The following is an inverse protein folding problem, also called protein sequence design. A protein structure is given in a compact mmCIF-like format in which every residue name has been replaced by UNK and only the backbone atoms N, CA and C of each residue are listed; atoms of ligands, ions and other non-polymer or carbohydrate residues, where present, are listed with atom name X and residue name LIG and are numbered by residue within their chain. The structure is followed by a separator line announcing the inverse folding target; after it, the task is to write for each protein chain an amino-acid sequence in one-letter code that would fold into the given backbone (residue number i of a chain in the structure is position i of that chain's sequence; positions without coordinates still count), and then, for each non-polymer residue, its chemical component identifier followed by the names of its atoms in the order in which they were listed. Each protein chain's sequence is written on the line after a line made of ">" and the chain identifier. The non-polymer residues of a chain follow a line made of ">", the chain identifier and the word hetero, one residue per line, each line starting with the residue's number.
data_IF_426722737125
#
_entry.id   IF_426722737125
#
_cell.length_a   1.000
_cell.length_b   1.000
_cell.length_c   1.000
_cell.angle_alpha   90.00
_cell.angle_beta   90.00
_cell.angle_gamma   90.00
#
_symmetry.space_group_name_H-M   'P 1'
#
loop_
_entity.id
_entity.type
_entity.pdbx_description
1 polymer ?
#
# COMPACT_ATOMS: atom_id res chain seq x y z
N UNK A 1 -5.38 -4.70 -22.89
CA UNK A 1 -3.58 -4.53 -23.04
C UNK A 1 -3.24 -3.01 -23.82
N UNK A 2 -3.83 -1.74 -23.22
CA UNK A 2 -3.38 -0.64 -23.51
C UNK A 2 -3.05 0.31 -22.37
N UNK A 3 -2.53 -0.41 -21.50
CA UNK A 3 -2.54 0.55 -19.90
C UNK A 3 -1.01 0.86 -20.18
N UNK A 4 -0.12 0.23 -20.90
CA UNK A 4 1.23 0.59 -21.13
C UNK A 4 1.78 0.92 -22.45
N UNK A 5 1.66 1.37 -23.30
CA UNK A 5 1.73 2.04 -24.66
C UNK A 5 2.98 3.17 -24.26
N UNK A 6 2.87 3.61 -23.00
CA UNK A 6 4.62 3.93 -22.32
C UNK A 6 5.63 3.32 -22.82
N UNK A 7 5.55 1.93 -22.36
CA UNK A 7 6.35 1.13 -22.57
C UNK A 7 7.22 1.89 -24.15
N UNK A 8 6.31 2.26 -25.18
CA UNK A 8 7.18 2.47 -26.59
C UNK A 8 7.16 3.91 -26.71
N UNK A 9 6.71 4.41 -25.28
CA UNK A 9 7.26 6.67 -25.45
C UNK A 9 8.55 5.90 -25.67
N UNK A 10 9.54 5.48 -24.63
CA UNK A 10 11.22 5.51 -24.74
C UNK A 10 11.41 5.30 -25.92
N UNK A 11 11.36 4.25 -26.54
CA UNK A 11 11.63 4.29 -28.36
C UNK A 11 10.79 5.35 -28.93
N UNK A 12 9.99 5.25 -29.04
CA UNK A 12 9.61 6.63 -30.18
C UNK A 12 10.23 7.76 -29.41
N UNK A 13 10.36 8.25 -28.31
CA UNK A 13 11.22 9.81 -28.06
C UNK A 13 12.70 9.62 -28.37
N UNK A 14 13.54 8.35 -28.26
CA UNK A 14 14.44 7.90 -29.26
C UNK A 14 14.69 8.13 -30.54
N UNK A 15 13.58 7.45 -31.22
CA UNK A 15 13.41 7.69 -32.40
C UNK A 15 13.46 9.16 -33.47
N UNK A 16 12.31 9.70 -32.63
CA UNK A 16 12.12 11.14 -32.55
C UNK A 16 13.37 11.81 -32.33
N UNK A 17 13.60 12.15 -31.17
CA UNK A 17 15.47 12.55 -31.31
C UNK A 17 16.47 12.93 -32.22
N UNK A 18 16.68 11.24 -32.86
CA UNK A 18 17.86 10.74 -33.83
C UNK A 18 17.27 11.21 -35.12
N UNK A 19 16.23 11.05 -35.89
CA UNK A 19 15.70 11.35 -36.48
C UNK A 19 15.56 12.87 -36.95
N UNK A 20 15.11 13.56 -35.82
CA UNK A 20 14.60 14.87 -35.89
C UNK A 20 15.92 15.55 -35.79
N UNK A 21 16.97 15.21 -35.08
CA UNK A 21 18.32 15.78 -35.39
C UNK A 21 18.51 15.93 -36.93
N UNK A 22 18.88 14.61 -37.45
CA UNK A 22 19.20 14.48 -38.48
C UNK A 22 18.26 15.34 -39.81
N UNK A 23 16.73 15.33 -39.52
CA UNK A 23 15.97 15.94 -40.64
C UNK A 23 16.03 17.68 -40.31
N UNK A 24 16.37 18.42 -38.55
CA UNK A 24 16.82 19.70 -38.80
C UNK A 24 18.20 20.25 -39.61
N UNK A 25 18.92 19.15 -39.72
CA UNK A 25 20.43 19.46 -39.96
C UNK A 25 20.07 19.68 -41.61
N UNK A 26 19.64 18.37 -42.45
CA UNK A 26 18.92 18.64 -43.88
C UNK A 26 18.51 19.90 -44.16
N UNK A 27 17.04 20.18 -43.37
CA UNK A 27 16.16 21.20 -43.95
C UNK A 27 16.95 22.67 -43.47
N UNK A 28 18.26 23.18 -42.78
CA UNK A 28 18.72 23.80 -42.90
C UNK A 28 18.30 24.72 -41.41
N UNK A 29 19.70 26.12 -41.62
CA UNK A 29 19.29 26.65 -39.51
C UNK A 29 18.01 27.59 -39.64
N UNK A 30 17.49 27.82 -40.63
CA UNK A 30 16.27 28.46 -40.44
C UNK A 30 15.04 28.35 -40.11
N UNK A 31 14.77 27.10 -40.74
CA UNK A 31 13.50 26.24 -40.68
C UNK A 31 13.78 25.29 -39.14
N UNK A 32 14.78 25.04 -39.39
CA UNK A 32 14.88 24.02 -37.78
C UNK A 32 14.62 24.73 -36.96
N UNK A 33 14.68 26.06 -36.74
CA UNK A 33 14.06 26.62 -35.47
C UNK A 33 12.78 26.84 -35.62
N UNK A 34 12.25 26.90 -36.59
CA UNK A 34 10.96 27.05 -36.62
C UNK A 34 9.98 25.53 -36.09
N UNK A 35 10.84 24.03 -36.80
CA UNK A 35 10.35 22.89 -36.20
C UNK A 35 11.02 22.63 -34.50
N UNK A 36 11.90 23.15 -34.33
CA UNK A 36 12.48 23.37 -32.44
C UNK A 36 11.05 24.37 -31.77
N UNK A 37 10.46 24.59 -32.48
CA UNK A 37 9.44 25.75 -31.59
C UNK A 37 8.32 24.63 -31.60
N UNK A 38 7.63 24.24 -32.88
CA UNK A 38 6.24 23.51 -32.71
C UNK A 38 6.24 22.71 -31.26
N UNK A 39 7.26 21.59 -30.79
CA UNK A 39 6.77 21.15 -29.75
C UNK A 39 6.34 22.24 -28.73
N UNK A 40 7.39 23.12 -28.65
CA UNK A 40 6.82 24.23 -27.20
C UNK A 40 5.59 24.64 -27.64
N UNK A 41 5.34 25.31 -28.84
CA UNK A 41 3.64 25.46 -28.97
C UNK A 41 2.76 24.22 -29.02
N UNK A 42 3.01 23.37 -29.16
CA UNK A 42 1.81 22.40 -29.15
C UNK A 42 2.01 21.93 -27.41
N UNK A 43 3.11 22.08 -26.51
CA UNK A 43 3.18 21.72 -25.27
C UNK A 43 2.71 23.00 -24.63
N UNK A 44 2.20 24.46 -25.46
CA UNK A 44 2.15 25.43 -24.37
C UNK A 44 0.35 25.26 -23.62
N UNK A 45 -0.24 24.51 -23.59
CA UNK A 45 -1.29 24.06 -22.53
C UNK A 45 -0.98 23.50 -20.84
N UNK A 46 0.29 22.57 -21.21
CA UNK A 46 0.92 22.14 -19.83
C UNK A 46 1.50 23.23 -19.23
N UNK A 47 1.92 24.57 -19.31
CA UNK A 47 2.66 25.56 -18.74
C UNK A 47 1.53 25.74 -18.14
N UNK A 48 0.28 26.22 -18.60
CA UNK A 48 -0.82 26.93 -18.14
C UNK A 48 -1.55 25.76 -17.36
N UNK A 49 -0.66 24.67 -16.82
CA UNK A 49 -1.78 23.39 -16.39
C UNK A 49 -2.85 23.18 -17.16
N UNK A 50 -2.52 22.41 -18.20
CA UNK A 50 -3.26 21.93 -19.05
C UNK A 50 -4.68 23.37 -19.02
N UNK A 51 -4.73 24.39 -19.47
CA UNK A 51 -5.43 25.20 -19.59
C UNK A 51 -6.60 25.41 -18.39
N UNK A 52 -5.60 25.45 -17.31
CA UNK A 52 -6.63 25.61 -15.93
C UNK A 52 -6.96 24.42 -15.11
N UNK A 53 -7.02 23.05 -16.28
CA UNK A 53 -7.64 21.83 -15.68
C UNK A 53 -6.63 21.06 -14.50
N UNK A 54 -5.81 21.51 -14.65
CA UNK A 54 -4.73 21.32 -13.09
C UNK A 54 -4.42 22.63 -12.51
N UNK A 55 -4.80 22.41 -11.22
CA UNK A 55 -4.47 23.19 -10.16
C UNK A 55 -3.99 22.86 -9.08
N UNK A 56 -2.34 23.29 -8.89
CA UNK A 56 -1.77 22.66 -7.34
C UNK A 56 -2.90 22.96 -6.30
N UNK A 57 -3.46 21.90 -5.68
CA UNK A 57 -4.88 21.80 -4.12
C UNK A 57 -3.77 21.64 -3.62
N UNK A 58 -3.86 21.74 -2.04
CA UNK A 58 -3.27 22.21 -0.58
C UNK A 58 -4.03 20.99 -0.42
N UNK A 59 -3.81 20.57 0.64
CA UNK A 59 -4.64 19.15 1.68
C UNK A 59 -5.61 20.12 2.45
N UNK A 60 -7.45 20.02 2.86
CA UNK A 60 -7.19 21.10 3.73
C UNK A 60 -6.95 20.86 5.31
N UNK A 61 -6.93 22.39 5.91
CA UNK A 61 -6.61 22.35 7.56
C UNK A 61 -7.30 21.31 8.11
N UNK A 62 -8.02 20.75 8.38
CA UNK A 62 -8.81 19.74 9.45
C UNK A 62 -7.69 18.18 8.93
N UNK A 63 -7.44 17.97 7.96
CA UNK A 63 -6.52 16.63 7.45
C UNK A 63 -5.39 17.14 8.21
N UNK A 64 -4.43 17.50 8.51
CA UNK A 64 -3.66 18.10 9.09
C UNK A 64 -3.72 18.38 10.80
N UNK A 65 -4.77 18.42 11.11
CA UNK A 65 -5.37 18.29 12.41
C UNK A 65 -5.70 16.90 12.54
N UNK A 66 -5.88 16.04 11.90
CA UNK A 66 -6.33 14.73 12.15
C UNK A 66 -4.84 14.11 12.10
N UNK A 67 -3.96 14.19 10.95
CA UNK A 67 -2.83 13.64 11.12
C UNK A 67 -2.34 13.88 12.22
N UNK A 68 -2.11 15.11 13.02
CA UNK A 68 -1.12 15.45 14.16
C UNK A 68 -1.24 15.20 15.55
N UNK A 69 -3.52 15.14 15.64
CA UNK A 69 -3.53 13.84 16.32
C UNK A 69 -2.76 12.25 16.08
N UNK A 70 -2.87 11.81 15.16
CA UNK A 70 -2.55 10.55 14.88
C UNK A 70 -1.47 10.50 15.36
N UNK A 71 -0.01 11.60 15.12
CA UNK A 71 1.13 11.63 15.09
C UNK A 71 1.30 11.37 16.79
N UNK A 72 0.39 12.04 17.71
CA UNK A 72 0.55 12.34 19.05
C UNK A 72 0.10 10.56 19.58
N UNK A 73 -0.53 9.87 18.62
CA UNK A 73 -0.86 7.98 19.50
C UNK A 73 0.45 7.46 19.31
N UNK A 74 1.39 7.36 18.44
CA UNK A 74 2.53 6.52 18.19
C UNK A 74 2.07 6.15 16.84
N UNK A 75 2.80 4.97 16.18
CA UNK A 75 2.88 4.01 15.00
C UNK A 75 2.84 2.78 14.93
N UNK A 76 2.52 2.01 15.97
CA UNK A 76 2.03 0.66 16.59
C UNK A 76 1.01 0.16 15.87
N UNK A 77 0.41 1.08 15.77
CA UNK A 77 -1.30 0.73 15.00
C UNK A 77 -1.31 0.79 13.26
N UNK A 78 -2.60 0.47 12.42
CA UNK A 78 -2.98 0.64 11.28
C UNK A 78 -4.13 1.70 11.49
N UNK A 79 -4.20 2.97 10.38
CA UNK A 79 -5.49 3.18 10.30
C UNK A 79 -6.32 2.69 9.31
N UNK A 80 -7.82 2.70 9.08
CA UNK A 80 -8.47 2.34 7.58
C UNK A 80 -9.18 3.70 7.36
N UNK A 81 -8.83 4.09 6.08
CA UNK A 81 -9.68 5.21 5.54
C UNK A 81 -10.96 4.68 4.29
N UNK A 82 -11.55 5.20 4.71
CA UNK A 82 -12.79 5.13 4.00
C UNK A 82 -13.56 6.44 3.55
N UNK A 83 -14.10 6.83 2.67
CA UNK A 83 -15.52 5.35 1.81
C UNK A 83 -14.71 4.55 1.11
N UNK A 84 -14.84 3.35 0.99
CA UNK A 84 -14.03 2.04 0.82
C UNK A 84 -13.87 2.40 -1.02
N UNK A 85 -13.17 2.92 -1.50
CA UNK A 85 -12.91 3.69 -2.63
C UNK A 85 -11.72 3.89 -3.32
N UNK A 86 -11.29 3.10 -4.14
CA UNK A 86 -9.49 3.29 -4.69
C UNK A 86 -9.27 4.57 -5.21
N UNK A 87 -10.30 5.12 -6.03
CA UNK A 87 -10.88 6.71 -6.71
C UNK A 87 -12.42 6.94 -6.78
N UNK A 88 -11.90 8.36 -5.72
CA UNK A 88 -13.41 9.25 -5.65
C UNK A 88 -13.09 10.61 -5.96
N UNK A 89 -14.26 11.40 -5.93
CA UNK A 89 -13.99 12.76 -5.75
C UNK A 89 -13.97 12.90 -4.71
N UNK A 90 -13.26 14.20 -4.56
CA UNK A 90 -12.69 15.09 -3.23
C UNK A 90 -13.61 16.47 -4.02
N UNK A 91 -14.30 16.80 -2.98
CA UNK A 91 -15.04 18.57 -2.80
C UNK A 91 -13.89 19.17 -2.82
N UNK A 92 -12.82 19.23 -2.20
CA UNK A 92 -12.12 20.84 -2.19
C UNK A 92 -10.70 20.23 -2.56
N UNK A 93 -10.60 19.91 -4.39
CA UNK A 93 -10.17 19.65 -5.24
C UNK A 93 -10.50 20.66 -6.05
N UNK A 94 -10.19 21.53 -6.59
CA UNK A 94 -10.12 22.65 -7.85
C UNK A 94 -9.87 22.24 -9.60
N UNK A 95 -9.58 21.16 -9.45
CA UNK A 95 -9.53 20.58 -10.88
C UNK A 95 -10.97 20.39 -11.81
N UNK A 96 -10.43 20.80 -12.76
CA UNK A 96 -11.97 20.09 -13.71
C UNK A 96 -12.40 18.61 -13.60
N UNK A 97 -11.55 17.78 -13.11
CA UNK A 97 -11.59 16.30 -12.76
C UNK A 97 -11.44 16.67 -11.01
N UNK A 98 -12.38 16.06 -10.50
CA UNK A 98 -11.77 15.89 -8.69
C UNK A 98 -11.72 14.87 -8.34
N UNK A 99 -11.79 13.88 -9.60
CA UNK A 99 -11.38 12.17 -8.80
C UNK A 99 -9.72 11.96 -8.41
N UNK A 100 -9.30 11.50 -7.45
CA UNK A 100 -8.10 11.02 -7.48
C UNK A 100 -7.67 9.92 -6.85
N UNK A 101 -7.08 9.22 -6.97
CA UNK A 101 -6.92 8.13 -5.97
C UNK A 101 -6.69 8.46 -4.52
N UNK A 102 -7.49 7.98 -3.56
CA UNK A 102 -7.16 7.92 -2.26
C UNK A 102 -6.07 8.43 -1.62
N UNK A 103 -5.92 9.89 -1.20
CA UNK A 103 -4.59 10.38 -0.93
C UNK A 103 -4.02 9.50 0.29
N UNK A 104 -5.03 9.10 1.32
CA UNK A 104 -4.59 8.62 2.72
C UNK A 104 -2.86 7.94 2.64
N UNK A 105 -2.82 7.35 1.64
CA UNK A 105 -1.68 6.23 2.44
C UNK A 105 -0.47 7.14 1.98
N UNK A 106 -0.62 8.56 1.13
CA UNK A 106 0.32 9.25 1.06
C UNK A 106 0.76 10.16 1.78
N UNK A 107 -1.04 10.65 2.83
CA UNK A 107 -0.51 11.87 3.51
C UNK A 107 -0.50 11.78 4.94
N UNK A 108 -1.22 10.38 5.03
CA UNK A 108 -1.18 10.22 7.17
C UNK A 108 0.38 9.44 7.11
N UNK A 109 1.02 9.46 8.43
CA UNK A 109 2.44 8.88 8.70
C UNK A 109 2.36 7.36 8.94
N UNK A 110 1.07 7.04 9.25
CA UNK A 110 0.36 5.96 9.78
C UNK A 110 0.24 4.81 8.54
N UNK A 111 0.37 3.68 8.84
CA UNK A 111 0.03 2.24 7.75
C UNK A 111 -1.66 2.53 7.67
N UNK A 112 -1.84 3.44 6.56
CA UNK A 112 -3.21 3.37 6.21
C UNK A 112 -3.37 2.41 5.09
N UNK A 113 -4.90 1.19 5.44
CA UNK A 113 -5.40 0.65 4.96
C UNK A 113 -6.49 1.53 4.22
N UNK A 114 -6.20 1.35 2.97
CA UNK A 114 -7.34 1.99 1.94
C UNK A 114 -7.59 0.64 0.73
N UNK A 115 -8.88 1.41 -0.01
CA UNK A 115 -9.31 -0.18 -0.63
C UNK A 115 -8.40 0.48 -2.34
N UNK A 116 -8.52 -0.62 -2.91
CA UNK A 116 -7.73 -1.22 -4.19
C UNK A 116 -8.23 -1.40 -5.55
N UNK A 117 -9.52 -0.94 -5.23
CA UNK A 117 -10.37 -1.10 -5.91
C UNK A 117 -10.37 -0.07 -7.45
N UNK A 118 -10.87 -0.90 -8.52
CA UNK A 118 -10.15 0.11 -9.78
C UNK A 118 -11.24 1.10 -10.51
N UNK A 119 -12.50 0.65 -9.82
CA UNK A 119 -14.00 1.34 -10.17
C UNK A 119 -14.19 1.19 -11.32
N UNK A 120 -14.09 -0.05 -12.39
CA UNK A 120 -14.23 -0.15 -13.48
C UNK A 120 -15.41 -0.94 -13.75
N UNK A 121 -16.45 -0.83 -14.88
CA UNK A 121 -17.46 -1.85 -14.65
C UNK A 121 -17.53 -2.80 -15.34
N UNK A 122 -17.80 -3.77 -14.71
CA UNK A 122 -17.55 -5.31 -14.42
C UNK A 122 -16.33 -6.12 -14.17
N UNK A 123 -15.37 -5.33 -13.66
CA UNK A 123 -13.93 -5.19 -13.11
C UNK A 123 -13.95 -4.68 -11.29
N UNK A 124 -14.39 -5.31 -10.47
CA UNK A 124 -14.36 -4.46 -8.75
C UNK A 124 -13.07 -4.34 -8.10
N UNK A 125 -11.60 -5.34 -8.17
CA UNK A 125 -10.64 -5.34 -8.15
C UNK A 125 -9.66 -5.91 -9.05
N UNK A 126 -8.56 -5.36 -9.47
CA UNK A 126 -7.27 -5.87 -10.22
C UNK A 126 -6.25 -6.66 -9.35
N UNK A 127 -6.17 -6.63 -7.96
CA UNK A 127 -5.72 -6.75 -7.00
C UNK A 127 -6.62 -7.54 -5.64
N UNK A 128 -6.68 -8.51 -5.09
CA UNK A 128 -7.32 -9.04 -4.23
C UNK A 128 -6.55 -9.61 -3.11
N UNK A 129 -5.51 -8.84 -2.28
CA UNK A 129 -5.12 -9.06 -1.12
C UNK A 129 -6.32 -9.54 -0.12
N UNK A 130 -5.85 -10.75 0.89
CA UNK A 130 -6.49 -11.43 2.11
C UNK A 130 -7.32 -10.00 2.65
N UNK A 131 -6.42 -9.11 2.92
CA UNK A 131 -6.43 -8.03 4.11
C UNK A 131 -7.63 -6.99 3.08
N UNK A 132 -7.86 -6.91 1.91
CA UNK A 132 -8.65 -6.43 1.48
C UNK A 132 -9.91 -7.27 1.15
N UNK A 133 -9.97 -8.41 1.15
CA UNK A 133 -11.11 -9.04 0.82
C UNK A 133 -12.13 -8.92 2.17
N UNK A 134 -11.02 -9.00 3.42
CA UNK A 134 -11.48 -9.06 5.13
C UNK A 134 -12.63 -7.84 4.97
N UNK A 135 -12.13 -6.47 4.74
CA UNK A 135 -12.17 -5.05 4.78
C UNK A 135 -14.08 -4.92 3.86
N UNK A 136 -13.45 -5.95 2.84
CA UNK A 136 -13.99 -5.70 2.01
C UNK A 136 -15.85 -6.12 2.85
N UNK A 137 -15.74 -7.54 3.04
CA UNK A 137 -16.83 -8.23 3.79
C UNK A 137 -17.44 -7.60 4.61
N UNK A 138 -16.39 -6.45 5.75
CA UNK A 138 -16.74 -6.11 6.75
C UNK A 138 -17.27 -4.77 6.95
N UNK A 139 -17.04 -4.23 5.66
CA UNK A 139 -17.43 -3.05 5.11
C UNK A 139 -18.68 -2.90 4.52
N UNK A 140 -19.28 -3.81 3.36
CA UNK A 140 -20.38 -4.54 2.92
C UNK A 140 -21.26 -5.02 3.61
N UNK A 141 -20.95 -5.43 4.87
CA UNK A 141 -22.19 -6.15 6.00
C UNK A 141 -22.16 -5.32 7.72
N UNK A 142 -21.47 -4.06 7.33
CA UNK A 142 -20.98 -3.55 8.62
C UNK A 142 -22.22 -2.85 9.22
N UNK A 143 -23.63 -3.04 9.08
CA UNK A 143 -24.60 -2.97 10.03
C UNK A 143 -25.02 -4.54 10.29
N UNK A 144 -24.91 -5.55 9.61
CA UNK A 144 -25.18 -6.69 10.01
C UNK A 144 -23.98 -7.35 11.12
N UNK A 145 -22.85 -6.47 10.84
CA UNK A 145 -21.75 -7.52 12.08
C UNK A 145 -21.95 -6.65 13.46
N UNK A 146 -21.80 -7.68 14.57
CA UNK A 146 -22.17 -7.32 15.79
C UNK A 146 -20.84 -6.75 15.97
N UNK A 147 -19.93 -7.33 15.84
CA UNK A 147 -18.16 -7.63 16.14
C UNK A 147 -17.20 -6.90 15.11
N UNK A 148 -18.03 -5.76 15.06
CA UNK A 148 -16.65 -5.31 13.61
C UNK A 148 -16.13 -4.87 14.32
N UNK A 149 -15.95 -4.26 15.26
CA UNK A 149 -14.65 -3.68 16.30
C UNK A 149 -13.54 -4.63 16.60
N UNK A 150 -13.95 -5.76 16.76
CA UNK A 150 -12.79 -6.75 17.12
C UNK A 150 -12.27 -7.45 16.00
N UNK A 151 -13.03 -7.61 15.29
CA UNK A 151 -12.55 -7.80 13.37
C UNK A 151 -11.40 -6.88 12.77
N UNK A 152 -11.75 -5.56 13.22
CA UNK A 152 -10.99 -4.62 12.52
C UNK A 152 -10.09 -4.64 13.52
N UNK A 153 -9.96 -4.71 14.84
CA UNK A 153 -8.31 -5.48 15.55
C UNK A 153 -7.71 -6.53 15.34
N UNK A 154 -8.02 -7.45 14.37
CA UNK A 154 -7.10 -8.25 13.55
C UNK A 154 -6.45 -8.46 12.96
N UNK A 155 -6.62 -6.67 12.35
CA UNK A 155 -5.98 -6.22 11.06
C UNK A 155 -4.91 -4.99 11.70
N UNK A 156 -4.90 -4.80 13.30
CA UNK A 156 -4.25 -4.00 14.23
C UNK A 156 -4.69 -2.58 13.33
N UNK A 157 -5.99 -2.15 13.35
CA UNK A 157 -6.86 -0.61 12.86
C UNK A 157 -7.11 -0.47 14.26
N UNK A 158 -6.58 0.76 14.49
CA UNK A 158 -6.91 1.39 16.09
C UNK A 158 -7.84 2.41 15.57
N UNK A 159 -7.28 3.28 14.27
CA UNK A 159 -8.58 4.24 14.15
C UNK A 159 -8.93 4.06 12.99
N UNK A 160 -10.59 4.54 12.42
CA UNK A 160 -10.95 5.07 11.11
C UNK A 160 -11.22 6.27 11.33
N UNK A 161 -10.37 6.53 10.15
CA UNK A 161 -11.22 7.87 9.25
C UNK A 161 -12.07 7.62 8.33
N UNK A 162 -13.05 8.42 8.31
CA UNK A 162 -13.96 8.92 7.00
C UNK A 162 -14.06 9.91 6.85
N UNK A 163 -13.69 9.99 5.24
CA UNK A 163 -14.17 11.35 4.40
C UNK A 163 -15.66 11.92 4.62
N UNK A 164 -16.30 12.82 4.25
CA UNK A 164 -17.25 13.45 4.35
C UNK A 164 -17.33 13.69 2.44
N UNK A 165 -17.26 12.88 1.40
CA UNK A 165 -16.93 12.50 0.37
C UNK A 165 -17.83 11.44 -0.07
N UNK A 166 -18.44 11.31 -1.33
CA UNK A 166 -19.12 10.37 -2.43
C UNK A 166 -20.14 10.08 -1.43
N UNK A 167 -20.06 8.74 -0.70
CA UNK A 167 -21.14 7.83 -0.34
C UNK A 167 -20.89 7.57 1.46
N UNK A 168 -20.32 8.68 1.90
CA UNK A 168 -19.87 8.53 3.32
C UNK A 168 -21.08 8.52 4.61
N UNK A 169 -22.41 9.10 3.68
CA UNK A 169 -23.85 8.71 4.84
C UNK A 169 -23.98 7.17 4.80
N UNK A 170 -23.70 5.95 4.17
CA UNK A 170 -23.83 4.84 3.92
C UNK A 170 -23.36 4.36 4.92
N UNK A 171 -21.80 4.85 5.92
CA UNK A 171 -21.28 4.52 7.10
C UNK A 171 -21.55 4.61 8.11
N UNK A 172 -22.85 5.47 8.50
CA UNK A 172 -23.83 5.79 9.50
C UNK A 172 -23.84 4.46 11.03
N UNK A 173 -23.44 3.44 9.88
CA UNK A 173 -23.47 2.23 11.32
C UNK A 173 -21.92 2.66 12.08
N UNK A 174 -20.90 3.33 11.61
CA UNK A 174 -19.49 3.37 12.69
C UNK A 174 -20.43 4.55 13.56
N UNK A 175 -21.20 5.09 13.31
CA UNK A 175 -21.00 5.92 15.12
C UNK A 175 -21.80 5.14 16.01
N UNK A 176 -22.18 3.65 15.73
CA UNK A 176 -22.55 3.01 16.55
C UNK A 176 -21.71 1.66 16.93
N UNK A 177 -20.72 1.46 16.21
CA UNK A 177 -19.76 0.59 16.30
C UNK A 177 -18.32 0.89 17.09
N UNK A 178 -18.12 2.10 16.74
CA UNK A 178 -16.96 2.63 16.61
C UNK A 178 -16.81 3.91 17.97
N UNK A 179 -16.19 4.54 18.43
CA UNK A 179 -15.74 5.44 19.52
C UNK A 179 -15.56 7.00 18.74
N UNK A 180 -16.18 7.70 18.26
CA UNK A 180 -15.93 8.92 17.66
C UNK A 180 -15.29 10.30 18.50
N UNK A 181 -14.15 10.02 17.90
CA UNK A 181 -12.95 10.73 18.71
C UNK A 181 -13.25 12.78 18.24
N UNK A 182 -13.05 12.60 17.03
CA UNK A 182 -12.84 13.88 16.27
C UNK A 182 -14.08 13.84 15.22
N UNK A 183 -14.58 15.02 15.04
CA UNK A 183 -15.65 15.41 13.89
C UNK A 183 -14.86 17.22 12.96
N UNK A 184 -14.61 16.67 11.78
CA UNK A 184 -14.15 18.70 11.22
C UNK A 184 -15.12 18.21 10.16
N UNK A 185 -14.76 19.67 9.04
CA UNK A 185 -15.35 19.96 7.99
C UNK A 185 -15.45 18.73 7.07
N UNK A 186 -13.87 18.28 6.87
CA UNK A 186 -14.02 17.28 5.54
C UNK A 186 -14.17 15.97 6.19
N UNK A 187 -13.74 15.83 7.72
CA UNK A 187 -13.37 14.18 8.64
C UNK A 187 -14.46 13.74 9.22
N UNK A 188 -14.77 12.66 9.52
CA UNK A 188 -15.07 11.87 10.97
C UNK A 188 -13.40 10.90 11.38
N UNK A 189 -13.05 10.77 12.63
CA UNK A 189 -11.95 10.59 12.99
C UNK A 189 -12.94 9.26 14.02
N UNK A 190 -12.88 7.74 13.99
CA UNK A 190 -13.37 6.99 15.46
C UNK A 190 -12.05 6.17 15.53
N UNK A 191 -12.58 5.45 16.57
CA UNK A 191 -11.26 4.82 17.72
C UNK A 191 -11.81 3.64 17.81
N UNK A 192 -11.42 2.25 17.37
CA UNK A 192 -11.76 1.37 17.58
C UNK A 192 -11.60 0.93 19.69
N UNK A 193 -12.77 0.56 20.02
CA UNK A 193 -12.40 0.50 21.27
C UNK A 193 -11.72 -1.26 21.98
N UNK A 194 -12.20 -1.43 21.04
CA UNK A 194 -11.54 -3.68 21.17
C UNK A 194 -10.32 -3.80 20.51
N UNK A 195 -9.38 -2.57 20.34
CA UNK A 195 -7.95 -2.57 19.58
C UNK A 195 -6.85 -3.39 20.60
N UNK A 196 -6.02 -4.27 20.33
CA UNK A 196 -4.93 -4.68 21.25
C UNK A 196 -3.80 -4.65 20.75
N UNK A 197 -3.67 -3.79 19.58
CA UNK A 197 -2.27 -3.75 19.64
C UNK A 197 -1.84 -5.26 18.30
N UNK A 198 -0.71 -5.15 18.43
CA UNK A 198 -0.16 -5.83 16.77
C UNK A 198 0.46 -7.02 17.23
N UNK A 199 -0.33 -8.00 18.39
CA UNK A 199 0.20 -9.09 18.94
C UNK A 199 -0.82 -9.25 20.01
N UNK A 200 -1.34 -10.44 20.24
CA UNK A 200 -1.57 -10.90 21.15
C UNK A 200 -1.35 -12.69 21.39
N UNK A 201 -1.89 -13.00 22.84
CA UNK A 201 -1.77 -14.58 22.51
C UNK A 201 -3.15 -15.11 23.30
N UNK A 202 -3.32 -16.44 23.35
CA UNK A 202 -4.24 -17.54 23.95
C UNK A 202 -4.29 -19.06 23.76
N UNK A 203 -4.99 -19.82 24.73
CA UNK A 203 -4.39 -20.95 24.63
C UNK A 203 -5.54 -21.99 23.95
N UNK A 204 -6.95 -21.21 23.89
CA UNK A 204 -7.82 -21.60 23.06
C UNK A 204 -7.33 -21.88 21.30
N UNK A 205 -7.71 -22.73 21.04
CA UNK A 205 -8.45 -23.01 19.65
C UNK A 205 -9.59 -23.77 19.24
N UNK A 206 -10.27 -22.73 18.12
CA UNK A 206 -11.07 -23.22 17.15
C UNK A 206 -11.44 -23.49 15.69
N UNK A 207 -12.04 -24.63 15.42
CA UNK A 207 -12.73 -24.85 14.01
C UNK A 207 -13.26 -24.03 13.48
N UNK A 208 -13.31 -23.69 11.98
CA UNK A 208 -15.04 -23.28 11.72
C UNK A 208 -14.93 -23.76 10.51
N UNK A 209 -15.76 -24.23 9.39
CA UNK A 209 -16.06 -24.18 8.45
C UNK A 209 -16.23 -23.00 7.46
N UNK A 210 -16.23 -22.58 7.83
CA UNK A 210 -16.94 -20.90 7.15
C UNK A 210 -16.77 -19.61 7.50
N UNK A 211 -15.48 -18.66 7.18
CA UNK A 211 -15.51 -17.45 7.81
C UNK A 211 -17.15 -16.65 8.21
N UNK A 212 -18.03 -16.75 7.74
CA UNK A 212 -19.30 -15.87 8.10
C UNK A 212 -19.71 -16.56 9.68
N UNK A 213 -19.13 -17.58 10.08
CA UNK A 213 -19.22 -18.24 11.60
C UNK A 213 -18.14 -17.48 12.37
N UNK A 214 -17.73 -16.72 12.29
CA UNK A 214 -16.67 -15.27 13.22
C UNK A 214 -17.86 -14.44 13.38
N UNK A 215 -19.09 -13.78 12.41
CA UNK A 215 -19.57 -12.64 12.86
C UNK A 215 -20.23 -12.94 14.45
N UNK A 216 -20.74 -12.09 14.82
CA UNK A 216 -21.25 -11.88 16.36
C UNK A 216 -20.68 -12.96 17.64
N UNK A 217 -19.48 -13.52 17.28
CA UNK A 217 -18.51 -14.25 18.06
C UNK A 217 -17.71 -13.03 19.12
N UNK A 218 -17.21 -13.43 20.18
CA UNK A 218 -16.15 -12.80 20.59
C UNK A 218 -15.25 -13.73 20.13
N UNK A 219 -14.14 -12.96 18.89
CA UNK A 219 -13.34 -13.71 18.19
C UNK A 219 -12.15 -13.49 18.62
N UNK A 220 -11.56 -12.59 19.62
CA UNK A 220 -10.16 -12.28 20.02
C UNK A 220 -10.06 -13.16 21.06
N UNK A 221 -10.70 -14.03 21.18
CA UNK A 221 -10.42 -15.12 23.02
C UNK A 221 -9.83 -16.30 22.82
N UNK A 222 -9.43 -17.22 21.43
CA UNK A 222 -9.23 -17.92 21.00
C UNK A 222 -9.09 -17.66 19.53
N UNK A 223 -8.02 -18.63 19.22
CA UNK A 223 -7.15 -18.88 18.00
C UNK A 223 -8.10 -19.57 16.71
N UNK A 224 -9.11 -18.71 15.77
CA UNK A 224 -9.56 -19.40 14.80
C UNK A 224 -8.89 -20.16 13.34
N UNK A 225 -9.51 -21.10 13.07
CA UNK A 225 -8.42 -22.00 12.18
C UNK A 225 -9.71 -22.24 10.99
N UNK A 226 -9.52 -21.92 9.81
CA UNK A 226 -10.33 -23.08 8.65
C UNK A 226 -10.12 -23.77 8.15
N UNK A 227 -11.06 -25.08 8.21
CA UNK A 227 -10.87 -26.34 7.86
C UNK A 227 -11.63 -27.71 9.73
N UNK A 228 -10.91 -28.84 9.37
CA UNK A 228 -11.00 -29.82 10.20
C UNK A 228 -10.34 -29.48 11.33
N UNK A 229 -10.62 -30.26 12.33
CA UNK A 229 -10.20 -30.00 13.52
C UNK A 229 -10.80 -30.13 14.87
N UNK A 230 -10.28 -30.08 16.23
CA UNK A 230 -11.09 -30.64 17.85
C UNK A 230 -10.73 -29.01 18.70
N UNK A 231 -11.77 -28.44 18.61
CA UNK A 231 -12.12 -27.61 19.54
C UNK A 231 -11.08 -28.01 20.99
N UNK A 232 -9.88 -26.76 21.45
CA UNK A 232 -9.87 -27.14 22.67
C UNK A 232 -9.06 -26.21 23.17
N UNK A 233 -8.75 -26.12 24.43
CA UNK A 233 -7.98 -25.01 25.53
C UNK A 233 -8.86 -24.12 26.01
N UNK A 234 -8.93 -23.30 27.05
CA UNK A 234 -9.78 -22.29 28.04
C UNK A 234 -9.41 -21.18 26.79
N UNK A 235 -10.92 -20.62 26.46
CA UNK A 235 -11.01 -18.94 25.99
C UNK A 235 -10.27 -18.07 26.82
N UNK A 236 -9.76 -16.91 26.50
CA UNK A 236 -8.96 -15.82 27.13
C UNK A 236 -7.54 -15.11 26.08
N UNK A 237 -8.41 -14.20 26.00
CA UNK A 237 -6.46 -13.14 25.05
C UNK A 237 -6.30 -12.53 26.48
N UNK A 238 -4.77 -12.37 26.06
CA UNK A 238 -4.09 -11.79 26.80
C UNK A 238 -2.81 -11.04 25.75
N UNK A 239 -2.86 -9.51 25.88
CA UNK A 239 -2.10 -8.70 25.11
C UNK A 239 -1.11 -9.25 25.39
N UNK A 240 -0.26 -8.97 24.27
CA UNK A 240 1.38 -9.53 23.57
C UNK A 240 2.14 -7.98 23.27
N UNK A 241 2.98 -7.92 24.15
CA UNK A 241 4.27 -6.76 23.63
C UNK A 241 5.12 -6.93 22.87
N UNK A 242 5.05 -6.82 21.23
CA UNK A 242 5.89 -6.73 20.27
C UNK A 242 6.71 -5.56 20.00
N UNK A 243 8.00 -5.35 19.40
CA UNK A 243 8.59 -4.27 18.95
C UNK A 243 8.69 -4.75 17.25
N UNK A 244 8.44 -3.97 16.08
CA UNK A 244 8.43 -4.11 14.98
C UNK A 244 10.03 -3.81 14.64
N UNK A 245 10.54 -5.42 13.99
CA UNK A 245 12.53 -4.51 13.28
C UNK A 245 12.70 -4.61 12.40
N UNK A 246 11.58 -4.09 11.38
CA UNK A 246 11.85 -3.58 9.39
C UNK A 246 11.65 -5.34 9.16
N UNK A 247 12.14 -6.40 9.65
CA UNK A 247 11.43 -7.55 9.01
C UNK A 247 10.83 -8.77 10.04
N UNK A 248 10.46 -7.99 11.10
CA UNK A 248 9.34 -9.14 11.97
C UNK A 248 9.18 -8.57 13.33
N UNK A 249 9.05 -9.02 13.97
CA UNK A 249 8.64 -8.74 15.71
C UNK A 249 9.21 -9.08 16.00
N UNK A 250 10.10 -8.33 17.15
CA UNK A 250 10.84 -8.87 18.68
C UNK A 250 10.01 -9.00 19.83
N UNK A 251 9.87 -10.26 20.21
CA UNK A 251 8.95 -10.15 21.72
C UNK A 251 9.53 -9.69 22.62
N UNK A 252 8.73 -8.83 23.49
CA UNK A 252 9.26 -8.24 24.36
C UNK A 252 9.20 -8.71 25.79
N UNK A 253 8.11 -9.84 25.74
CA UNK A 253 7.87 -10.96 26.79
C UNK A 253 7.96 -11.97 26.57
N UNK A 254 8.37 -12.88 27.40
CA UNK A 254 7.96 -14.44 27.30
C UNK A 254 6.38 -15.02 26.76
N UNK A 255 5.78 -15.22 25.84
CA UNK A 255 4.57 -16.07 25.85
C UNK A 255 3.81 -16.86 26.71
N UNK A 256 3.15 -16.49 27.56
CA UNK A 256 2.21 -17.60 28.44
C UNK A 256 1.74 -18.05 27.93
N UNK A 257 1.02 -18.05 26.70
CA UNK A 257 -0.13 -18.82 26.27
C UNK A 257 0.39 -19.54 25.09
N UNK A 258 -0.56 -20.60 25.04
CA UNK A 258 -0.17 -21.86 23.80
C UNK A 258 0.13 -21.28 22.79
N UNK A 259 -0.90 -20.15 22.46
CA UNK A 259 -0.42 -19.56 20.55
C UNK A 259 -0.52 -17.96 21.00
N UNK A 260 0.21 -17.78 19.73
CA UNK A 260 0.85 -16.21 19.59
C UNK A 260 0.13 -15.91 17.87
N UNK A 261 -0.67 -15.19 18.27
CA UNK A 261 -1.20 -13.98 17.04
C UNK A 261 -0.49 -12.95 16.81
N UNK A 262 -0.35 -12.82 15.43
CA UNK A 262 0.18 -11.31 14.90
C UNK A 262 -0.95 -10.63 14.05
N UNK A 263 -0.90 -9.80 14.01
CA UNK A 263 -2.51 -8.73 13.22
C UNK A 263 -1.27 -8.50 11.47
N UNK A 264 -0.63 -9.57 11.13
CA UNK A 264 0.11 -9.32 10.07
C UNK A 264 -0.60 -10.16 8.93
N UNK A 265 -0.65 -10.10 7.67
CA UNK A 265 -1.15 -10.74 6.74
C UNK A 265 -0.59 -12.49 6.61
N UNK A 266 -1.12 -13.34 6.55
CA UNK A 266 -0.94 -14.47 6.78
C UNK A 266 0.32 -14.30 4.82
N UNK A 267 1.55 -15.03 5.63
CA UNK A 267 2.40 -15.31 4.38
C UNK A 267 2.76 -17.03 5.07
N UNK A 268 3.57 -17.91 4.43
CA UNK A 268 4.14 -18.63 4.41
C UNK A 268 5.52 -18.52 4.97
N UNK A 269 6.00 -17.60 4.85
CA UNK A 269 6.96 -17.14 4.84
C UNK A 269 7.65 -16.51 6.60
N UNK A 270 6.54 -16.00 7.19
CA UNK A 270 6.56 -15.91 8.03
C UNK A 270 7.24 -17.44 9.43
N UNK A 271 8.17 -16.66 10.37
CA UNK A 271 8.69 -18.02 11.20
C UNK A 271 8.90 -17.74 12.41
N UNK A 272 8.44 -18.49 13.44
CA UNK A 272 8.94 -18.52 14.64
C UNK A 272 9.29 -19.94 15.71
N UNK A 273 10.37 -19.83 15.99
CA UNK A 273 11.58 -20.74 16.52
C UNK A 273 11.59 -21.99 15.29
N UNK A 274 11.88 -21.54 14.54
CA UNK A 274 11.45 -22.55 13.74
C UNK A 274 10.55 -22.99 12.85
N UNK A 275 9.06 -22.73 13.87
CA UNK A 275 8.03 -23.17 13.64
C UNK A 275 7.26 -22.73 12.36
N UNK A 276 6.56 -23.19 11.41
CA UNK A 276 5.27 -22.89 10.36
C UNK A 276 4.07 -22.04 10.67
N UNK A 277 4.05 -21.11 10.25
CA UNK A 277 2.81 -20.32 10.44
C UNK A 277 1.54 -20.89 10.44
N UNK A 278 0.56 -20.28 11.39
CA UNK A 278 -1.02 -21.11 11.28
C UNK A 278 -1.47 -19.97 10.01
N UNK A 279 -2.96 -20.11 9.29
CA UNK A 279 -3.41 -19.64 8.89
C UNK A 279 -4.61 -19.23 9.88
N UNK A 280 -4.77 -17.98 10.55
CA UNK A 280 -5.67 -17.68 11.78
C UNK A 280 -7.08 -17.01 10.70
N UNK A 281 -7.97 -16.87 10.91
CA UNK A 281 -9.20 -16.07 10.88
C UNK A 281 -9.19 -15.62 9.27
N UNK A 282 -8.36 -16.53 8.62
CA UNK A 282 -8.43 -16.68 6.88
C UNK A 282 -7.92 -15.08 6.25
N UNK A 283 -6.85 -14.89 7.41
CA UNK A 283 -6.31 -13.28 7.13
C UNK A 283 -4.83 -13.15 7.74
N UNK A 284 -4.80 -13.74 9.01
CA UNK A 284 -3.35 -13.43 9.78
C UNK A 284 -3.08 -14.37 10.15
N UNK A 285 -1.62 -14.52 10.79
CA UNK A 285 -0.93 -15.72 11.03
C UNK A 285 -0.51 -15.60 12.62
N UNK A 286 -0.82 -16.98 12.69
CA UNK A 286 -0.71 -17.21 14.56
C UNK A 286 0.25 -18.55 14.46
N UNK A 287 0.92 -18.76 15.63
CA UNK A 287 2.07 -19.79 15.74
C UNK A 287 1.96 -20.37 16.80
N UNK A 288 2.31 -21.63 17.33
CA UNK A 288 2.03 -22.23 18.67
C UNK A 288 3.23 -22.30 19.13
N UNK A 289 3.56 -21.60 20.65
CA UNK A 289 4.20 -20.94 21.39
C UNK A 289 4.98 -21.89 22.44
N UNK A 290 6.31 -22.24 22.14
CA UNK A 290 6.75 -22.68 23.32
C UNK A 290 8.00 -22.29 23.75
N UNK A 291 8.57 -21.25 23.30
CA UNK A 291 9.43 -20.64 23.73
C UNK A 291 9.23 -19.11 23.66
N UNK A 292 10.97 -18.37 23.86
CA UNK A 292 10.77 -16.84 23.63
C UNK A 292 11.76 -16.65 22.18
N UNK A 293 11.46 -16.59 21.26
CA UNK A 293 12.03 -16.26 19.97
C UNK A 293 11.64 -14.96 19.15
N UNK A 294 11.88 -14.65 18.28
CA UNK A 294 11.50 -13.47 17.53
C UNK A 294 10.58 -13.63 16.48
N UNK A 295 10.03 -13.40 15.96
CA UNK A 295 8.80 -14.04 14.43
C UNK A 295 9.44 -12.78 13.32
N UNK A 296 10.32 -13.22 12.37
CA UNK A 296 10.35 -12.92 11.48
C UNK A 296 9.99 -13.39 10.11
N UNK A 297 9.83 -12.94 9.03
CA UNK A 297 10.02 -13.31 7.77
C UNK A 297 11.07 -13.37 7.16
N UNK A 298 10.86 -14.60 6.31
CA UNK A 298 12.29 -15.30 5.41
C UNK A 298 11.71 -14.49 4.28
N UNK A 299 13.16 -13.81 4.33
CA UNK A 299 13.60 -12.97 3.09
C UNK A 299 14.61 -13.42 1.70
N UNK A 300 14.08 -13.94 0.56
CA UNK A 300 14.31 -14.33 -0.26
C UNK A 300 15.14 -13.46 -0.94
N UNK A 301 16.65 -13.62 -0.74
CA UNK A 301 18.17 -12.74 -1.48
C UNK A 301 18.29 -13.05 -2.82
N UNK A 302 17.56 -14.39 -3.55
CA UNK A 302 18.15 -14.87 -4.66
C UNK A 302 18.06 -13.84 -5.78
N UNK A 303 16.46 -13.01 -5.83
CA UNK A 303 16.35 -12.59 -6.89
C UNK A 303 17.03 -11.34 -7.43
N UNK A 304 17.61 -10.78 -5.82
CA UNK A 304 18.46 -9.70 -5.69
C UNK A 304 19.56 -9.91 -5.83
N UNK A 305 20.02 -10.81 -5.86
CA UNK A 305 21.60 -11.25 -5.98
C UNK A 305 21.34 -11.43 -8.06
N UNK A 306 20.59 -12.19 -8.50
CA UNK A 306 20.82 -11.98 -9.85
C UNK A 306 20.63 -10.89 -10.62
N UNK A 307 19.70 -10.14 -9.89
CA UNK A 307 19.67 -8.30 -10.58
C UNK A 307 21.31 -8.13 -10.20
N UNK A 308 21.61 -7.85 -8.88
CA UNK A 308 23.12 -7.16 -9.36
C UNK A 308 23.96 -7.35 -9.62
N UNK A 309 24.05 -9.35 -10.41
CA UNK A 309 24.78 -9.69 -10.71
C UNK A 309 24.85 -9.49 -13.04
N UNK A 310 23.19 -8.99 -12.86
CA UNK A 310 22.99 -8.73 -14.37
C UNK A 310 23.65 -7.08 -14.29
N UNK A 311 23.09 -6.04 -13.59
CA UNK A 311 23.79 -4.85 -13.14
C UNK A 311 25.12 -4.75 -13.71
N UNK A 312 26.29 -5.87 -12.59
CA UNK A 312 27.78 -5.67 -12.73
C UNK A 312 28.01 -6.14 -14.04
N UNK A 313 27.29 -7.01 -14.73
CA UNK A 313 27.57 -7.78 -16.00
C UNK A 313 27.28 -6.49 -17.62
N UNK A 314 26.08 -5.66 -17.33
CA UNK A 314 25.90 -4.35 -17.54
C UNK A 314 27.32 -3.46 -17.56
N UNK A 315 27.53 -2.91 -16.66
CA UNK A 315 28.54 -2.31 -16.48
C UNK A 315 29.81 -2.45 -16.50
N UNK A 316 30.13 -3.64 -16.51
CA UNK A 316 31.79 -4.45 -16.83
C UNK A 316 31.59 -4.03 -18.39
N UNK A 317 30.26 -5.02 -19.49
CA UNK A 317 30.28 -4.72 -20.91
C UNK A 317 30.41 -3.00 -21.36
N UNK A 318 29.39 -2.39 -20.79
CA UNK A 318 29.69 -1.33 -21.06
C UNK A 318 30.71 -0.21 -21.17
N UNK A 319 31.67 -0.57 -19.81
CA UNK A 319 33.34 -0.18 -19.69
C UNK A 319 34.40 -0.12 -21.44
N UNK A 320 34.29 -0.90 -21.88
CA UNK A 320 35.52 -0.89 -22.54
C UNK A 320 34.52 -0.48 -23.97
N UNK A 321 33.46 -0.45 -24.55
CA UNK A 321 32.82 0.55 -25.30
C UNK A 321 32.70 2.06 -25.27
N UNK A 322 33.00 2.46 -23.91
CA UNK A 322 33.19 3.65 -23.83
C UNK A 322 34.62 3.64 -23.88
N UNK A 323 35.15 3.17 -23.80
CA UNK A 323 37.05 3.58 -24.01
C UNK A 323 37.28 3.59 -25.83
N UNK A 324 36.76 2.60 -25.97
CA UNK A 324 36.62 2.42 -27.39
C UNK A 324 36.22 4.03 -28.13
N UNK A 325 34.95 4.11 -28.09
CA UNK A 325 34.45 5.08 -28.13
C UNK A 325 35.16 6.37 -28.32
N UNK A 326 35.88 6.13 -27.36
CA UNK A 326 36.87 8.12 -26.59
C UNK A 326 37.87 7.54 -27.63
N UNK A 327 38.58 6.74 -27.71
CA UNK A 327 39.71 6.25 -28.95
C UNK A 327 40.09 6.99 -29.87
N UNK A 328 38.25 6.22 -30.44
CA UNK A 328 37.77 6.33 -31.64
C UNK A 328 38.08 8.62 -31.92
N UNK A 329 36.98 8.60 -30.92
CA UNK A 329 37.56 10.23 -30.78
C UNK A 329 38.57 10.89 -31.17
N UNK A 330 39.66 10.83 -30.26
CA UNK A 330 40.99 11.18 -30.05
C UNK A 330 41.58 11.02 -31.33
N UNK A 331 41.80 9.88 -32.28
CA UNK A 331 41.64 9.72 -33.27
C UNK A 331 41.46 10.52 -34.93
N UNK A 332 39.99 11.09 -34.21
CA UNK A 332 39.42 11.73 -35.77
C UNK A 332 39.64 13.23 -34.88
N UNK A 333 39.77 13.50 -33.75
CA UNK A 333 40.54 14.97 -33.71
C UNK A 333 41.79 15.18 -33.98
N UNK A 334 42.41 13.93 -33.63
CA UNK A 334 44.01 14.26 -34.24
C UNK A 334 43.98 14.56 -36.09
N UNK A 335 43.27 13.50 -36.47
CA UNK A 335 43.37 13.72 -38.20
C UNK A 335 42.33 14.74 -38.43
N UNK A 336 41.56 15.79 -37.94
CA UNK A 336 41.02 16.99 -37.98
C UNK A 336 42.11 17.63 -37.95
N UNK A 337 42.91 18.15 -36.91
CA UNK A 337 44.38 18.80 -36.94
C UNK A 337 45.50 18.89 -37.48
N UNK A 338 45.60 17.34 -38.13
CA UNK A 338 46.64 17.35 -39.53
C UNK A 338 46.20 18.11 -40.92
N UNK A 339 44.91 18.58 -41.20
CA UNK A 339 44.20 18.78 -42.26
C UNK A 339 44.10 20.43 -42.22
#
# INVERSE_FOLDING_TARGET
>A
GMRDSHKFVVLLALAYSYLGAIGIKEIGRRWGIVFLLVPLIYSYPMFTGFQGQLVPTDFPKDWYDVRSYLDSKGYDYRVLFLPWHGYMDFSWIKNADKRICAPAAGFFNQRVIQALNVEIVGKYRERATPEQIFIDYIVFNGDKIGNMDEMLSLLNIRYVILAKEVDYQGYSFLFKKLKLVRETEHLYLFENPSWFGAAFQTDGISYLSRPEQLINKTITDRLYVFGNGTNSGPSGRYALKVEWTGNGYKLLEKPKKKYIVITEPFSEDWIYDEKKPIPAYGVITAFEADGQADITVKVNYVPYAVSAVVLVGVLLYLSPLKIEIEIEREKREEEEAEK
#
